data_IF_343555859264
#
_entry.id   IF_343555859264
#
_cell.length_a   1.000
_cell.length_b   1.000
_cell.length_c   1.000
_cell.angle_alpha   90.00
_cell.angle_beta   90.00
_cell.angle_gamma   90.00
#
_symmetry.space_group_name_H-M   'P 1'
#
loop_
_entity.id
_entity.type
_entity.pdbx_description
1 polymer ?
#
# COMPACT_ATOMS: atom_id res chain seq x y z
N UNK A 1 -12.25 18.16 9.87
CA UNK A 1 -11.66 18.50 9.30
C UNK A 1 -12.24 19.39 8.26
N UNK A 2 -10.91 20.29 8.38
CA UNK A 2 -11.04 21.46 7.09
C UNK A 2 -10.29 21.44 6.18
N UNK A 3 -10.92 21.54 4.99
CA UNK A 3 -10.65 21.90 3.05
C UNK A 3 -8.67 22.40 3.04
N UNK A 4 -8.36 21.20 2.99
CA UNK A 4 -6.69 21.96 2.78
C UNK A 4 -6.64 22.10 1.19
N UNK A 5 -7.11 23.39 0.74
CA UNK A 5 -6.72 23.64 -0.73
C UNK A 5 -5.68 23.25 -1.24
N UNK A 6 -4.53 23.70 -1.09
CA UNK A 6 -3.51 22.82 -1.45
C UNK A 6 -3.76 21.22 -2.20
N UNK A 7 -4.09 20.36 -1.38
CA UNK A 7 -4.25 19.26 -1.67
C UNK A 7 -5.46 18.91 -2.20
N UNK A 8 -6.57 19.62 -2.03
CA UNK A 8 -7.60 19.37 -3.07
C UNK A 8 -7.07 19.17 -4.77
N UNK A 9 -6.29 20.65 -4.82
CA UNK A 9 -5.91 21.09 -6.39
C UNK A 9 -5.16 20.09 -6.57
N UNK A 10 -4.26 19.26 -5.80
CA UNK A 10 -3.47 18.12 -6.00
C UNK A 10 -4.39 17.07 -6.65
N UNK A 11 -5.27 16.68 -5.88
CA UNK A 11 -6.38 15.86 -6.04
C UNK A 11 -6.80 15.52 -7.54
N UNK A 12 -7.39 16.87 -7.45
CA UNK A 12 -7.91 17.11 -9.15
C UNK A 12 -7.23 17.06 -10.47
N UNK A 13 -5.96 17.86 -9.73
CA UNK A 13 -5.25 17.42 -10.89
C UNK A 13 -4.63 16.07 -11.11
N UNK A 14 -4.20 15.26 -9.74
CA UNK A 14 -4.27 13.61 -10.61
C UNK A 14 -5.09 12.76 -10.91
N UNK A 15 -6.51 13.18 -10.61
CA UNK A 15 -7.32 12.97 -10.99
C UNK A 15 -7.42 13.13 -12.68
N UNK A 16 -7.29 14.77 -12.91
CA UNK A 16 -7.17 14.68 -14.64
C UNK A 16 -6.16 14.36 -15.05
N UNK A 17 -4.97 14.24 -14.62
CA UNK A 17 -3.54 13.95 -15.27
C UNK A 17 -3.75 12.05 -15.94
N UNK A 18 -4.61 11.34 -14.56
CA UNK A 18 -4.82 10.04 -14.82
C UNK A 18 -6.14 9.65 -16.46
N UNK A 19 -6.71 10.33 -16.48
CA UNK A 19 -7.94 9.70 -17.55
C UNK A 19 -7.19 10.91 -18.51
N UNK A 20 -6.07 12.17 -18.48
CA UNK A 20 -5.91 12.00 -19.67
C UNK A 20 -4.76 11.28 -20.02
N UNK A 21 -3.35 10.27 -19.27
CA UNK A 21 -3.12 9.34 -19.67
C UNK A 21 -3.61 8.03 -19.91
N UNK A 22 -5.07 7.72 -19.70
CA UNK A 22 -6.14 6.50 -20.03
C UNK A 22 -6.27 7.17 -21.71
N UNK A 23 -6.71 8.33 -21.71
CA UNK A 23 -7.40 8.82 -23.25
C UNK A 23 -6.06 9.01 -24.48
N UNK A 24 -4.92 9.77 -23.65
CA UNK A 24 -3.39 9.26 -25.12
C UNK A 24 -2.57 8.58 -24.79
N UNK A 25 -2.74 7.30 -23.93
CA UNK A 25 -1.95 6.54 -23.92
C UNK A 25 -0.42 6.51 -23.62
N UNK A 26 -0.02 7.83 -22.82
CA UNK A 26 1.15 8.63 -23.08
C UNK A 26 1.48 8.66 -21.55
N UNK A 27 2.49 7.75 -21.22
CA UNK A 27 3.00 7.73 -20.20
C UNK A 27 3.56 9.08 -19.04
N UNK A 28 4.18 9.84 -19.93
CA UNK A 28 4.51 11.19 -19.39
C UNK A 28 3.28 11.70 -18.16
N UNK A 29 2.26 11.37 -18.69
CA UNK A 29 0.78 11.58 -18.02
C UNK A 29 0.83 10.37 -16.55
N UNK A 30 1.23 9.72 -16.56
CA UNK A 30 1.36 8.92 -15.46
C UNK A 30 1.75 9.40 -14.51
N UNK A 31 3.35 9.34 -15.13
CA UNK A 31 4.74 10.12 -14.35
C UNK A 31 3.93 11.68 -13.33
N UNK A 32 3.36 12.17 -14.45
CA UNK A 32 2.81 14.03 -13.68
C UNK A 32 1.42 13.80 -12.96
N UNK A 33 0.91 12.47 -12.66
CA UNK A 33 -0.27 12.13 -12.01
C UNK A 33 0.63 11.72 -10.88
N UNK A 34 1.47 10.42 -10.90
CA UNK A 34 2.11 10.34 -9.67
C UNK A 34 2.88 11.59 -8.80
N UNK A 35 3.33 12.38 -9.82
CA UNK A 35 3.70 13.34 -9.02
C UNK A 35 2.60 14.42 -8.25
N UNK A 36 2.21 14.85 -8.94
CA UNK A 36 0.95 15.65 -8.19
C UNK A 36 0.02 14.73 -6.88
N UNK A 37 -0.05 13.40 -7.37
CA UNK A 37 -0.10 12.44 -6.31
C UNK A 37 0.74 12.50 -4.78
N UNK A 38 1.91 12.84 -5.06
CA UNK A 38 2.93 12.86 -4.35
C UNK A 38 3.11 14.27 -3.49
N UNK A 39 2.70 15.00 -4.08
CA UNK A 39 2.62 16.65 -3.49
C UNK A 39 1.37 16.89 -2.50
N UNK A 40 -0.10 16.05 -3.53
CA UNK A 40 -1.43 15.96 -2.59
C UNK A 40 -0.60 15.46 -1.28
N UNK A 41 0.01 14.44 -0.87
CA UNK A 41 0.08 13.52 0.24
C UNK A 41 1.23 14.80 1.25
N UNK A 42 2.26 15.16 0.62
CA UNK A 42 2.71 15.99 1.48
C UNK A 42 2.35 17.31 1.61
N UNK A 43 1.51 17.91 1.33
CA UNK A 43 0.67 19.05 1.41
C UNK A 43 -0.21 18.49 2.26
N UNK A 44 -0.97 17.19 2.71
CA UNK A 44 -1.68 16.94 3.66
C UNK A 44 -1.16 16.36 4.84
N UNK A 45 -0.13 15.57 4.80
CA UNK A 45 0.47 15.64 5.74
C UNK A 45 1.09 17.06 6.79
N UNK A 46 1.38 18.14 6.29
CA UNK A 46 1.86 19.65 6.53
C UNK A 46 0.73 20.05 6.83
N UNK A 47 -0.72 20.12 6.59
CA UNK A 47 -1.55 20.76 6.99
C UNK A 47 -2.32 19.90 8.53
N UNK A 48 -1.96 18.91 8.56
CA UNK A 48 -1.97 18.06 9.68
C UNK A 48 -1.43 18.13 10.97
N UNK A 49 -1.69 19.22 12.48
CA UNK A 49 -0.96 18.82 13.26
C UNK A 49 -1.16 17.80 13.86
N UNK A 50 0.20 16.88 14.34
CA UNK A 50 0.25 15.42 15.11
C UNK A 50 0.55 16.30 16.32
N UNK A 51 -0.74 15.22 17.25
CA UNK A 51 -0.41 15.75 18.53
C UNK A 51 1.42 15.37 19.40
N UNK A 52 1.71 15.81 20.38
CA UNK A 52 3.05 15.76 20.96
C UNK A 52 2.54 14.68 21.57
N UNK A 53 4.01 13.84 20.57
CA UNK A 53 3.97 12.56 21.34
C UNK A 53 3.70 11.01 20.28
N UNK A 54 3.39 11.62 19.06
CA UNK A 54 3.21 10.48 18.04
C UNK A 54 4.01 9.95 16.86
N UNK A 55 4.61 11.40 16.57
CA UNK A 55 6.39 11.12 15.82
C UNK A 55 5.92 11.88 14.96
N UNK A 56 7.54 12.58 14.36
CA UNK A 56 7.65 13.63 13.73
C UNK A 56 6.91 13.62 12.26
N UNK A 57 6.61 15.16 11.96
CA UNK A 57 5.93 15.02 10.70
C UNK A 57 6.82 14.28 9.97
N UNK A 58 7.86 14.11 9.85
CA UNK A 58 8.75 13.41 8.73
C UNK A 58 8.39 11.94 8.95
N UNK A 59 7.89 11.09 10.31
CA UNK A 59 7.91 10.00 10.04
C UNK A 59 6.18 9.82 9.97
N UNK A 60 5.37 10.44 9.93
CA UNK A 60 3.96 10.48 9.09
C UNK A 60 4.02 10.81 7.61
N UNK A 61 4.72 11.89 6.85
CA UNK A 61 5.16 11.76 5.33
C UNK A 61 5.69 10.48 5.19
N UNK A 62 6.43 10.24 6.01
CA UNK A 62 6.91 8.67 5.46
C UNK A 62 6.35 7.23 5.36
N UNK A 63 5.10 7.19 6.43
CA UNK A 63 3.89 6.61 6.43
C UNK A 63 2.95 6.75 5.37
N UNK A 64 2.58 7.85 5.04
CA UNK A 64 1.25 7.97 3.90
C UNK A 64 2.25 7.83 2.76
N UNK A 65 3.84 8.17 2.21
CA UNK A 65 4.42 7.84 0.89
C UNK A 65 4.56 6.44 1.40
N UNK A 66 4.49 5.47 2.45
CA UNK A 66 5.19 4.17 1.96
C UNK A 66 4.19 3.64 1.60
N UNK A 67 2.97 3.70 2.47
CA UNK A 67 1.70 3.14 2.74
C UNK A 67 1.09 3.11 1.36
N UNK A 68 1.34 4.44 0.44
CA UNK A 68 0.59 4.90 -0.44
C UNK A 68 1.24 3.85 -1.83
N UNK A 69 2.72 3.90 -1.76
CA UNK A 69 3.36 2.85 -2.73
C UNK A 69 3.05 1.55 -2.63
N UNK A 70 3.09 0.81 -1.08
CA UNK A 70 2.68 -0.25 -0.69
C UNK A 70 1.16 -0.82 -1.24
N UNK A 71 0.10 0.01 -0.80
CA UNK A 71 -1.20 -0.31 -1.13
C UNK A 71 -1.44 -0.13 -2.78
N UNK A 72 -0.43 0.69 -3.99
CA UNK A 72 -0.41 0.85 -4.72
C UNK A 72 0.04 -0.38 -5.79
N UNK A 73 1.18 -0.90 -4.85
CA UNK A 73 1.96 -2.04 -5.15
C UNK A 73 0.78 -3.59 -5.56
N UNK A 74 0.15 -3.83 -4.19
CA UNK A 74 -0.48 -5.06 -4.05
C UNK A 74 -2.08 -4.97 -4.99
N UNK A 75 -2.37 -3.46 -4.89
CA UNK A 75 -3.43 -3.09 -5.76
C UNK A 75 -2.62 -3.99 -7.11
N UNK A 76 -1.89 -3.18 -7.57
CA UNK A 76 -1.23 -3.56 -9.34
C UNK A 76 -1.27 -4.71 -9.00
N UNK A 77 -0.41 -5.53 -8.68
CA UNK A 77 -0.53 -7.10 -8.65
C UNK A 77 -2.00 -7.83 -8.22
N UNK A 78 -2.60 -7.28 -7.77
CA UNK A 78 -4.07 -7.89 -7.71
C UNK A 78 -4.64 -7.66 -9.43
N UNK A 79 -5.24 -6.43 -9.44
CA UNK A 79 -5.58 -6.11 -10.87
C UNK A 79 -5.04 -6.76 -12.07
N UNK A 80 -3.41 -6.89 -12.15
CA UNK A 80 -3.20 -7.46 -13.29
C UNK A 80 -3.61 -9.21 -13.22
N UNK A 81 -3.26 -9.25 -11.94
CA UNK A 81 -3.62 -10.91 -11.89
C UNK A 81 -4.81 -11.01 -12.63
N UNK A 82 -5.95 -10.04 -11.82
CA UNK A 82 -7.08 -10.31 -12.26
C UNK A 82 -7.47 -10.31 -14.06
N UNK A 83 -6.71 -10.23 -14.51
CA UNK A 83 -6.78 -9.78 -15.90
C UNK A 83 -6.03 -11.02 -16.81
N UNK A 84 -5.19 -11.74 -16.17
CA UNK A 84 -4.74 -12.92 -16.51
C UNK A 84 -5.72 -14.26 -16.61
N UNK A 85 -6.46 -14.05 -15.61
CA UNK A 85 -8.05 -15.08 -15.73
C UNK A 85 -8.71 -14.92 -16.77
N UNK A 86 -8.34 -13.63 -17.59
CA UNK A 86 -9.48 -13.19 -18.83
C UNK A 86 -8.53 -13.39 -20.01
N UNK A 87 -7.16 -13.14 -20.06
CA UNK A 87 -6.43 -12.90 -21.07
C UNK A 87 -4.93 -13.83 -20.66
N UNK A 88 -4.86 -15.11 -20.72
CA UNK A 88 -3.91 -16.12 -20.49
C UNK A 88 -2.79 -16.13 -21.57
N UNK A 89 -2.41 -15.04 -22.14
CA UNK A 89 -1.65 -14.49 -23.57
C UNK A 89 -0.58 -13.80 -22.60
N UNK A 90 -1.24 -13.26 -21.62
CA UNK A 90 0.17 -11.95 -20.86
C UNK A 90 1.59 -12.91 -20.87
N UNK A 91 2.78 -11.86 -20.93
CA UNK A 91 4.17 -12.25 -20.70
C UNK A 91 3.69 -12.34 -19.09
N UNK A 92 4.01 -13.59 -18.76
CA UNK A 92 4.53 -13.60 -16.91
C UNK A 92 5.06 -12.99 -16.28
N UNK A 93 6.38 -11.79 -17.16
CA UNK A 93 7.29 -10.97 -16.51
C UNK A 93 6.64 -9.64 -15.93
N UNK A 94 5.66 -9.54 -16.45
CA UNK A 94 4.67 -8.39 -15.79
C UNK A 94 4.24 -8.37 -14.18
N UNK A 95 3.65 -9.77 -14.10
CA UNK A 95 3.31 -10.08 -12.64
C UNK A 95 4.66 -10.51 -11.98
N UNK A 96 5.59 -10.87 -12.39
CA UNK A 96 6.74 -10.91 -11.46
C UNK A 96 7.20 -9.84 -11.53
N UNK A 97 7.50 -8.70 -12.65
CA UNK A 97 7.76 -7.16 -11.92
C UNK A 97 7.00 -6.98 -10.45
N UNK A 98 5.46 -6.94 -10.81
CA UNK A 98 4.76 -5.78 -9.55
C UNK A 98 5.20 -6.74 -8.56
N UNK A 99 5.16 -8.54 -7.99
CA UNK A 99 5.28 -9.30 -7.11
C UNK A 99 6.38 -8.90 -6.21
N UNK A 100 7.68 -8.75 -7.57
CA UNK A 100 8.88 -8.59 -6.57
C UNK A 100 8.67 -6.57 -6.12
N UNK A 101 8.44 -5.74 -6.41
CA UNK A 101 7.98 -4.33 -5.79
C UNK A 101 6.82 -4.69 -4.95
N UNK A 102 6.25 -5.61 -4.20
CA UNK A 102 5.20 -5.89 -3.51
C UNK A 102 6.19 -6.72 -2.20
N UNK A 103 7.29 -7.76 -3.35
CA UNK A 103 7.93 -7.97 -1.90
C UNK A 103 9.40 -7.14 -1.15
N UNK A 104 9.60 -5.91 -2.01
CA UNK A 104 10.41 -5.33 -1.24
C UNK A 104 9.67 -3.98 -0.98
N UNK A 105 8.42 -3.35 -1.48
CA UNK A 105 7.65 -2.52 -0.23
C UNK A 105 7.48 -2.36 0.67
N UNK A 106 6.86 -3.97 1.22
CA UNK A 106 6.20 -4.64 1.99
C UNK A 106 6.94 -4.45 3.28
N UNK A 107 8.31 -5.17 3.15
CA UNK A 107 8.86 -4.86 4.44
C UNK A 107 9.59 -3.93 4.88
N UNK A 108 9.33 -2.64 3.96
CA UNK A 108 9.95 -0.82 4.37
C UNK A 108 8.44 -0.42 4.87
N UNK A 109 7.16 -0.94 4.18
CA UNK A 109 5.93 -0.65 5.04
C UNK A 109 5.95 -0.79 6.56
N UNK A 110 6.08 -2.31 7.00
CA UNK A 110 6.43 -2.48 7.94
C UNK A 110 7.39 -1.92 8.94
N UNK A 111 8.54 -1.93 8.69
CA UNK A 111 9.42 -1.32 9.25
C UNK A 111 9.00 0.15 9.57
N UNK A 112 8.16 0.76 8.52
CA UNK A 112 7.84 2.33 9.24
C UNK A 112 6.87 2.41 10.24
N UNK A 113 5.84 1.45 9.92
CA UNK A 113 5.05 1.33 10.96
C UNK A 113 5.03 0.85 12.10
N UNK A 114 6.28 0.29 12.70
CA UNK A 114 6.94 -0.39 13.40
C UNK A 114 8.17 1.43 14.64
N UNK A 115 8.46 1.98 13.31
CA UNK A 115 9.20 3.09 14.18
C UNK A 115 8.75 3.91 14.93
N UNK A 116 9.10 4.02 16.32
CA UNK A 116 8.29 4.75 17.47
C UNK A 116 8.01 6.13 17.47
N UNK A 117 6.80 7.15 17.26
CA UNK A 117 5.70 6.16 18.70
C UNK A 117 5.06 5.66 17.32
N UNK A 118 5.20 3.88 17.71
CA UNK A 118 4.52 3.24 16.43
C UNK A 118 3.53 1.95 16.66
N UNK A 119 3.46 1.14 15.89
CA UNK A 119 2.70 -0.25 16.40
C UNK A 119 3.57 -1.06 17.20
N UNK A 120 4.65 -1.41 17.86
CA UNK A 120 5.75 -1.52 19.08
C UNK A 120 4.87 -0.86 20.19
N UNK A 121 4.21 0.13 20.11
CA UNK A 121 3.76 1.35 21.14
C UNK A 121 2.18 0.63 21.44
N UNK A 122 1.69 0.05 20.41
CA UNK A 122 0.59 -0.57 20.21
C UNK A 122 0.46 -2.25 21.17
N UNK A 123 1.79 -2.93 20.93
CA UNK A 123 1.50 -4.17 21.45
C UNK A 123 2.28 -4.44 22.35
N UNK A 124 3.05 -3.32 22.96
CA UNK A 124 3.53 -3.17 24.67
C UNK A 124 2.41 -2.49 25.32
N UNK A 125 1.48 -2.15 24.73
CA UNK A 125 0.21 -1.36 25.90
C UNK A 125 0.34 -0.14 26.25
N UNK A 126 1.23 0.54 25.26
CA UNK A 126 1.47 1.86 25.39
C UNK A 126 0.69 3.04 24.94
N UNK A 127 0.36 2.36 23.78
CA UNK A 127 -1.05 2.78 23.36
C UNK A 127 -2.62 1.72 23.60
N UNK A 128 -3.36 2.68 23.57
CA UNK A 128 -4.86 1.43 24.56
C UNK A 128 -5.20 1.25 22.99
N UNK A 129 -5.17 0.18 22.48
CA UNK A 129 -6.09 0.33 21.13
C UNK A 129 -7.67 -0.38 21.53
N UNK A 130 -7.94 -0.19 22.63
CA UNK A 130 -9.37 -0.43 22.76
C UNK A 130 -10.27 -1.55 23.13
N UNK A 131 -9.25 -2.98 22.55
CA UNK A 131 -9.88 -4.20 22.34
C UNK A 131 -8.65 -4.71 22.79
N UNK A 132 -8.31 -5.30 23.99
CA UNK A 132 -7.38 -5.41 25.14
C UNK A 132 -5.85 -6.12 24.15
N UNK A 133 -5.56 -5.36 23.07
CA UNK A 133 -4.32 -5.90 22.19
C UNK A 133 -4.91 -6.94 20.87
N UNK A 134 -6.30 -6.91 21.01
CA UNK A 134 -7.14 -7.72 19.46
C UNK A 134 -6.48 -6.75 18.17
N UNK A 135 -6.29 -5.83 18.58
CA UNK A 135 -6.10 -4.97 16.93
C UNK A 135 -4.96 -4.71 16.54
N UNK A 136 -4.19 -4.72 17.93
CA UNK A 136 -2.46 -4.99 17.31
C UNK A 136 -1.80 -6.94 17.11
N UNK A 137 -2.53 -7.36 17.12
CA UNK A 137 -2.58 -8.67 17.35
C UNK A 137 -2.84 -9.16 15.95
N UNK A 138 -3.98 -8.31 15.16
CA UNK A 138 -4.40 -8.40 14.15
C UNK A 138 -3.70 -8.14 12.78
N UNK A 139 -3.21 -6.74 13.23
CA UNK A 139 -2.17 -6.12 12.37
C UNK A 139 -1.24 -7.01 12.09
N UNK A 140 -0.42 -7.18 13.06
CA UNK A 140 0.72 -8.45 12.84
C UNK A 140 0.34 -9.64 12.08
N UNK A 141 -0.81 -10.36 12.22
CA UNK A 141 -1.32 -11.14 11.23
C UNK A 141 -1.25 -10.58 10.01
N UNK A 142 -2.15 -9.36 9.99
CA UNK A 142 -2.05 -9.09 8.34
C UNK A 142 -0.93 -8.93 7.84
N UNK A 143 0.11 -8.41 8.76
CA UNK A 143 1.53 -7.70 7.96
C UNK A 143 1.95 -9.29 7.51
N UNK A 144 2.15 -10.49 8.37
CA UNK A 144 2.99 -11.60 8.30
C UNK A 144 2.63 -12.05 7.22
N UNK A 145 0.83 -12.37 7.16
CA UNK A 145 0.68 -13.14 6.30
C UNK A 145 0.54 -12.43 4.46
N UNK A 146 0.49 -11.05 4.44
CA UNK A 146 0.97 -9.88 3.28
C UNK A 146 2.28 -10.91 2.85
N UNK A 147 3.21 -10.33 4.01
CA UNK A 147 4.63 -11.06 2.98
C UNK A 147 4.77 -12.70 2.36
N UNK A 148 4.26 -13.47 3.37
CA UNK A 148 3.89 -15.25 2.62
C UNK A 148 3.12 -14.63 2.12
N UNK A 149 2.08 -14.52 1.69
CA UNK A 149 1.17 -14.40 0.46
C UNK A 149 1.90 -13.93 -0.93
N UNK A 150 2.91 -12.88 -0.24
CA UNK A 150 3.57 -12.29 -1.69
C UNK A 150 4.82 -13.05 -2.30
N UNK A 151 5.23 -13.71 -1.53
CA UNK A 151 6.53 -14.85 -1.57
C UNK A 151 5.92 -15.93 -2.23
N UNK A 152 4.77 -16.69 -1.99
CA UNK A 152 4.01 -17.92 -2.34
C UNK A 152 3.52 -17.64 -3.91
N UNK A 153 2.96 -15.89 -3.71
CA UNK A 153 2.76 -15.28 -5.13
C UNK A 153 4.13 -15.87 -6.38
N UNK A 154 4.91 -15.24 -6.00
CA UNK A 154 6.64 -15.13 -6.49
C UNK A 154 6.98 -16.65 -6.77
N UNK A 155 6.81 -17.65 -5.90
CA UNK A 155 7.27 -18.98 -6.03
C UNK A 155 6.32 -19.44 -6.57
N UNK A 156 4.88 -19.49 -6.90
CA UNK A 156 4.37 -20.07 -7.95
C UNK A 156 4.36 -19.56 -9.10
N UNK A 157 4.88 -18.57 -9.29
CA UNK A 157 5.52 -18.20 -10.81
C UNK A 157 6.31 -18.17 -11.33
N UNK A 158 7.38 -19.19 -10.44
CA UNK A 158 8.90 -19.61 -11.05
C UNK A 158 7.76 -20.92 -11.83
N UNK A 159 6.89 -21.87 -11.91
CA UNK A 159 6.03 -22.91 -12.32
C UNK A 159 5.75 -23.09 -13.74
N UNK A 160 5.80 -23.64 -14.43
CA UNK A 160 5.65 -23.28 -16.23
C UNK A 160 4.37 -23.57 -16.68
N UNK A 161 4.05 -24.23 -15.70
CA UNK A 161 2.09 -24.25 -15.73
C UNK A 161 1.16 -22.96 -15.62
N UNK A 162 0.15 -23.27 -16.58
CA UNK A 162 -0.75 -21.97 -16.77
C UNK A 162 -1.16 -22.10 -15.14
N UNK A 163 -1.30 -23.41 -14.50
CA UNK A 163 -2.10 -23.46 -13.42
C UNK A 163 -1.37 -22.83 -11.91
N UNK A 164 -0.28 -22.43 -12.81
CA UNK A 164 0.73 -21.65 -11.74
C UNK A 164 0.41 -20.44 -11.78
N UNK A 165 0.04 -19.52 -12.83
CA UNK A 165 -0.43 -18.75 -12.71
C UNK A 165 -1.75 -17.65 -12.49
N UNK A 166 -3.02 -19.10 -12.80
CA UNK A 166 -4.10 -19.23 -11.64
C UNK A 166 -3.73 -19.14 -10.33
N UNK A 167 -3.10 -20.10 -9.53
CA UNK A 167 -2.69 -19.97 -8.37
C UNK A 167 -2.26 -18.47 -8.07
N UNK A 168 -1.02 -17.98 -8.61
CA UNK A 168 -0.85 -16.99 -7.82
C UNK A 168 -2.09 -15.74 -7.95
N UNK A 169 -2.69 -15.37 -9.06
CA UNK A 169 -4.29 -14.74 -9.27
C UNK A 169 -4.10 -14.81 -7.58
N UNK A 170 -5.05 -16.00 -7.27
CA UNK A 170 -5.91 -15.80 -5.96
C UNK A 170 -4.95 -15.92 -5.41
N UNK A 171 -3.71 -16.05 -5.01
CA UNK A 171 -2.79 -15.56 -3.44
C UNK A 171 -2.87 -14.19 -3.97
N UNK A 172 -2.58 -13.29 -4.81
CA UNK A 172 -2.87 -12.17 -5.03
C UNK A 172 -3.70 -11.37 -4.67
N UNK A 173 -5.24 -11.73 -4.68
CA UNK A 173 -6.28 -11.55 -3.81
C UNK A 173 -6.37 -11.75 -2.31
N UNK A 174 -5.65 -12.49 -1.68
CA UNK A 174 -5.47 -12.48 -0.46
C UNK A 174 -4.42 -11.22 0.51
N UNK A 175 -3.69 -11.59 -0.69
CA UNK A 175 -2.26 -10.65 -0.57
C UNK A 175 -3.02 -8.94 -0.25
N UNK A 176 -4.16 -9.24 -1.22
CA UNK A 176 -4.82 -7.25 -1.21
C UNK A 176 -5.38 -7.34 0.38
N UNK A 177 -6.22 -8.37 0.69
CA UNK A 177 -7.21 -8.39 1.98
C UNK A 177 -5.92 -8.41 3.20
N UNK A 178 -5.19 -8.57 2.81
CA UNK A 178 -4.59 -8.82 4.36
C UNK A 178 -3.42 -7.63 4.33
N UNK A 179 -2.80 -6.92 2.87
CA UNK A 179 -2.35 -5.79 3.05
C UNK A 179 -2.99 -4.80 3.15
N UNK A 180 -4.14 -4.09 2.91
CA UNK A 180 -4.92 -2.99 3.46
C UNK A 180 -5.06 -3.38 4.71
N UNK A 181 -5.26 -4.59 5.61
CA UNK A 181 -4.77 -4.60 6.86
C UNK A 181 -3.96 -4.40 7.70
N UNK A 182 -2.81 -4.50 7.17
CA UNK A 182 -1.47 -3.78 7.22
C UNK A 182 -1.82 -2.14 7.47
N UNK A 183 -1.65 -1.58 6.40
CA UNK A 183 -2.16 -0.10 6.53
C UNK A 183 -2.93 0.32 7.22
N UNK A 184 -4.12 -0.25 7.16
CA UNK A 184 -5.28 0.80 7.57
C UNK A 184 -5.49 0.23 8.96
N UNK A 185 -5.29 -0.33 9.69
CA UNK A 185 -5.54 -0.56 11.50
C UNK A 185 -4.26 -0.24 11.81
N UNK A 186 -3.25 0.03 11.27
CA UNK A 186 -2.05 0.72 11.89
C UNK A 186 -2.49 2.21 12.05
N UNK A 187 -2.61 3.36 10.80
CA UNK A 187 -3.15 4.10 10.71
C UNK A 187 -4.22 4.65 12.01
N UNK A 188 -5.72 4.10 11.80
CA UNK A 188 -6.40 4.00 13.14
C UNK A 188 -5.78 3.72 14.28
N UNK A 189 -4.75 2.84 14.42
CA UNK A 189 -4.77 3.05 15.81
C UNK A 189 -3.71 4.22 16.26
N UNK A 190 -2.74 4.74 15.65
CA UNK A 190 -1.68 5.73 15.64
C UNK A 190 -2.35 7.36 15.53
N UNK A 191 -3.59 7.33 14.99
CA UNK A 191 -4.27 8.47 14.75
C UNK A 191 -4.82 9.01 15.97
N UNK A 192 -4.83 7.84 16.85
CA UNK A 192 -5.62 8.40 18.35
C UNK A 192 -4.43 8.82 19.12
#
# INVERSE_FOLDING_TARGET
>A
FGAVLGREIAAVMLAVLALAAFARRDTTFDVLAAVSGFVGVVIATLAVEHGDGVGSDALWLARLLVGAAFLGAVSDAMLLGHWYLVQPGMPRKLLNQLTNVLLVVWPIEVVVMLLPTGMISVLNGTIDDGWNGVLGWFWLACASLTGVLAWFTRAALRERSYSAVMAATGLSYLAILMGFGTDLVARALLMV
#
